data_IF_087255035753
#
_entry.id   IF_087255035753
#
_cell.length_a   1.000
_cell.length_b   1.000
_cell.length_c   1.000
_cell.angle_alpha   90.00
_cell.angle_beta   90.00
_cell.angle_gamma   90.00
#
_symmetry.space_group_name_H-M   'P 1'
#
loop_
_entity.id
_entity.type
_entity.pdbx_description
1 polymer ?
#
# COMPACT_ATOMS: atom_id res chain seq x y z
N UNK A 1 11.32 20.15 -20.41
CA UNK A 1 10.68 21.04 -18.81
C UNK A 1 9.50 20.33 -18.19
N UNK A 2 8.70 20.10 -18.87
CA UNK A 2 7.11 19.80 -18.24
C UNK A 2 7.64 18.51 -17.46
N UNK A 3 8.04 17.61 -18.06
CA UNK A 3 8.10 16.08 -17.28
C UNK A 3 8.99 16.25 -16.06
N UNK A 4 9.92 17.28 -15.96
CA UNK A 4 10.18 17.48 -14.86
C UNK A 4 9.89 18.60 -14.00
N UNK A 5 9.01 19.13 -14.41
CA UNK A 5 8.32 19.96 -13.07
C UNK A 5 6.55 18.79 -12.75
N UNK A 6 6.37 17.80 -13.30
CA UNK A 6 5.45 17.69 -13.39
C UNK A 6 6.13 16.28 -12.16
N UNK A 7 7.06 15.39 -12.66
CA UNK A 7 8.17 14.80 -11.59
C UNK A 7 8.31 15.42 -10.00
N UNK A 8 8.55 16.56 -10.28
CA UNK A 8 8.42 17.11 -8.84
C UNK A 8 7.17 17.54 -7.97
N UNK A 9 6.66 17.89 -9.24
CA UNK A 9 5.25 18.09 -8.47
C UNK A 9 4.82 17.14 -7.99
N UNK A 10 4.55 15.71 -8.33
CA UNK A 10 4.34 14.09 -7.53
C UNK A 10 5.46 14.26 -6.48
N UNK A 11 6.34 14.04 -6.60
CA UNK A 11 7.03 13.96 -5.51
C UNK A 11 6.83 14.33 -4.39
N UNK A 12 7.01 16.20 -4.55
CA UNK A 12 6.44 17.10 -3.36
C UNK A 12 5.19 17.26 -2.63
N UNK A 13 3.78 16.43 -3.64
CA UNK A 13 2.50 16.17 -2.89
C UNK A 13 2.51 14.87 -2.35
N UNK A 14 3.52 14.30 -2.78
CA UNK A 14 3.81 12.36 -2.05
C UNK A 14 4.17 12.81 -0.54
N UNK A 15 5.69 13.60 -0.73
CA UNK A 15 5.90 14.39 0.46
C UNK A 15 5.17 14.65 1.71
N UNK A 16 4.42 15.61 1.42
CA UNK A 16 3.41 16.25 1.70
C UNK A 16 2.29 15.47 2.39
N UNK A 17 1.53 14.44 1.85
CA UNK A 17 0.94 13.66 2.14
C UNK A 17 1.22 12.82 3.30
N UNK A 18 2.53 12.25 3.09
CA UNK A 18 3.15 11.22 3.91
C UNK A 18 3.51 12.13 5.26
N UNK A 19 3.55 13.48 5.46
CA UNK A 19 3.58 14.86 6.28
C UNK A 19 2.56 14.45 7.06
N UNK A 20 1.52 14.76 6.36
CA UNK A 20 0.22 14.40 7.30
C UNK A 20 0.03 13.32 8.24
N UNK A 21 -0.06 12.21 7.07
CA UNK A 21 0.01 11.10 7.93
C UNK A 21 0.98 10.83 8.83
N UNK A 22 2.57 10.89 9.06
CA UNK A 22 3.28 10.98 10.03
C UNK A 22 2.82 11.40 11.14
N UNK A 23 1.66 13.16 10.91
CA UNK A 23 1.23 13.42 12.19
C UNK A 23 0.05 13.35 12.82
N UNK A 24 -0.42 12.35 12.05
CA UNK A 24 -1.94 11.62 12.59
C UNK A 24 -3.24 12.41 11.96
N UNK A 25 -2.42 13.18 10.58
CA UNK A 25 -3.62 14.10 10.11
C UNK A 25 -4.34 13.60 8.19
N UNK A 26 -4.98 12.50 9.01
CA UNK A 26 -5.31 11.32 8.06
C UNK A 26 -6.33 12.05 7.11
N UNK A 27 -6.98 12.99 7.69
CA UNK A 27 -7.91 13.55 6.88
C UNK A 27 -7.50 14.43 5.56
N UNK A 28 -6.19 15.21 6.17
CA UNK A 28 -5.40 15.75 5.21
C UNK A 28 -4.94 15.05 4.11
N UNK A 29 -4.00 14.34 4.70
CA UNK A 29 -3.54 13.09 3.80
C UNK A 29 -3.99 12.54 2.51
N UNK A 30 -5.49 12.12 2.94
CA UNK A 30 -6.90 11.81 2.25
C UNK A 30 -6.88 12.71 1.03
N UNK A 31 -7.35 14.13 1.42
CA UNK A 31 -7.77 14.91 0.49
C UNK A 31 -6.64 15.19 -0.43
N UNK A 32 -4.80 15.21 0.05
CA UNK A 32 -3.83 15.50 -0.83
C UNK A 32 -3.88 14.74 -1.49
N UNK A 33 -4.26 13.04 -1.27
CA UNK A 33 -3.88 11.82 -2.39
C UNK A 33 -5.19 12.21 -3.30
N UNK A 34 -6.33 12.04 -2.60
CA UNK A 34 -7.85 12.33 -4.40
C UNK A 34 -7.29 13.69 -4.72
N UNK A 35 -6.98 14.77 -4.40
CA UNK A 35 -6.80 15.64 -5.01
C UNK A 35 -5.53 15.50 -6.53
N UNK A 36 -4.20 14.50 -5.92
CA UNK A 36 -3.26 14.03 -6.85
C UNK A 36 -3.77 13.29 -7.72
N UNK A 37 -5.08 12.50 -7.48
CA UNK A 37 -5.34 11.46 -8.23
C UNK A 37 -6.30 11.90 -9.76
N UNK A 38 -7.10 13.26 -9.32
CA UNK A 38 -7.12 14.05 -10.30
C UNK A 38 -6.38 14.23 -11.67
N UNK A 39 -5.03 14.44 -11.07
CA UNK A 39 -4.56 15.13 -12.01
C UNK A 39 -3.38 13.73 -12.36
N UNK A 40 -3.44 12.90 -11.69
CA UNK A 40 -2.71 11.65 -12.21
C UNK A 40 -3.40 10.16 -12.03
N UNK A 41 -4.01 10.57 -13.02
CA UNK A 41 -5.40 9.10 -12.19
C UNK A 41 -5.26 7.47 -12.05
N UNK A 42 -3.86 7.22 -12.66
CA UNK A 42 -3.24 5.64 -12.74
C UNK A 42 -1.72 6.19 -11.96
N UNK A 43 -1.25 6.76 -11.42
CA UNK A 43 -0.24 6.58 -10.63
C UNK A 43 -0.35 5.97 -9.48
N UNK A 44 0.53 4.39 -9.61
CA UNK A 44 0.50 3.79 -8.43
C UNK A 44 0.74 4.36 -7.25
N UNK A 45 1.85 4.90 -6.96
CA UNK A 45 2.42 5.66 -6.05
C UNK A 45 1.53 6.41 -4.95
N UNK A 46 0.26 7.24 -5.81
CA UNK A 46 -1.05 7.70 -5.32
C UNK A 46 -2.13 7.26 -4.87
N UNK A 47 -2.01 6.13 -5.84
CA UNK A 47 -3.42 4.78 -5.53
C UNK A 47 -2.75 4.02 -4.12
N UNK A 48 -1.49 3.40 -3.46
CA UNK A 48 -0.97 3.39 -2.68
C UNK A 48 -0.88 3.76 -1.61
N UNK A 49 -1.05 5.54 -1.71
CA UNK A 49 -0.64 6.55 -0.50
C UNK A 49 -1.96 6.56 -0.01
N UNK A 50 -3.10 6.38 -1.08
CA UNK A 50 -4.65 6.68 -0.44
C UNK A 50 -4.81 5.59 0.24
N UNK A 51 -4.63 4.34 -0.46
CA UNK A 51 -5.52 3.30 0.36
C UNK A 51 -4.61 3.12 1.63
N UNK A 52 -3.31 3.55 1.71
CA UNK A 52 -3.10 3.12 2.77
C UNK A 52 -3.37 4.33 4.12
N UNK A 53 -3.87 5.30 3.85
CA UNK A 53 -4.55 6.31 4.45
C UNK A 53 -5.75 6.21 4.70
N UNK A 54 -6.72 5.55 3.94
CA UNK A 54 -7.91 4.96 4.26
C UNK A 54 -7.75 3.94 5.18
N UNK A 55 -7.21 2.92 5.29
CA UNK A 55 -6.39 1.75 5.99
C UNK A 55 -5.95 2.54 7.55
N UNK A 56 -5.64 3.36 7.41
CA UNK A 56 -4.85 4.01 8.98
C UNK A 56 -6.43 4.55 9.54
N UNK A 57 -7.97 5.23 8.40
CA UNK A 57 -8.75 5.51 8.91
C UNK A 57 -9.61 4.78 9.06
N UNK A 58 -9.14 3.34 9.24
CA UNK A 58 -10.20 1.97 9.50
C UNK A 58 -11.12 1.76 8.32
N UNK A 59 -10.89 2.24 7.13
CA UNK A 59 -11.77 2.14 6.10
C UNK A 59 -10.79 1.11 4.68
N UNK A 60 -10.58 0.09 5.25
CA UNK A 60 -10.42 -0.92 4.40
C UNK A 60 -11.13 -1.15 3.82
N UNK A 61 -12.34 -1.26 3.09
CA UNK A 61 -12.75 -2.09 2.17
C UNK A 61 -13.23 -1.13 0.80
N UNK A 62 -12.64 0.59 0.92
CA UNK A 62 -12.51 1.32 0.00
C UNK A 62 -10.79 1.29 -0.19
N UNK A 63 -10.20 0.98 0.12
CA UNK A 63 -8.80 0.83 0.28
C UNK A 63 -8.61 -0.45 -0.53
N UNK A 64 -9.37 -1.64 -0.43
CA UNK A 64 -9.59 -2.94 -0.83
C UNK A 64 -9.62 -2.28 -2.30
N UNK A 65 -10.92 -2.10 -2.96
CA UNK A 65 -11.77 -1.42 -4.10
C UNK A 65 -10.35 -0.57 -4.66
N UNK A 66 -9.89 -0.07 -4.39
CA UNK A 66 -8.56 1.25 -4.95
C UNK A 66 -7.93 0.37 -5.37
N UNK A 67 -6.68 -0.33 -4.49
CA UNK A 67 -5.77 -1.50 -4.91
C UNK A 67 -6.54 -2.97 -5.82
N UNK A 68 -7.63 -3.06 -5.69
CA UNK A 68 -8.05 -4.02 -6.87
C UNK A 68 -7.82 -3.45 -8.31
N UNK A 69 -8.85 -2.15 -8.38
CA UNK A 69 -9.15 -1.15 -9.54
C UNK A 69 -7.41 -1.15 -10.47
N UNK A 70 -6.86 -0.84 -9.30
CA UNK A 70 -5.36 0.03 -10.04
C UNK A 70 -4.00 -1.07 -10.18
N UNK A 71 -4.44 -2.10 -9.71
CA UNK A 71 -3.62 -3.65 -9.83
C UNK A 71 -3.59 -3.80 -11.25
N UNK A 72 -4.52 -4.16 -12.13
CA UNK A 72 -4.37 -4.20 -13.46
C UNK A 72 -4.00 -2.95 -14.41
N UNK A 73 -4.00 -1.99 -13.62
CA UNK A 73 -3.33 -0.65 -14.59
C UNK A 73 -2.26 -1.12 -14.58
N UNK A 74 -1.02 -1.12 -13.59
CA UNK A 74 -0.03 -0.85 -13.13
C UNK A 74 1.10 -2.00 -14.42
N UNK A 75 1.97 -1.31 -14.34
CA UNK A 75 2.76 -2.24 -15.83
C UNK A 75 4.38 -2.61 -15.12
N UNK A 76 4.51 -2.11 -14.00
CA UNK A 76 5.58 -2.59 -13.27
C UNK A 76 5.77 -3.16 -12.57
N UNK A 77 6.34 -4.86 -12.46
CA UNK A 77 6.28 -5.77 -12.12
C UNK A 77 6.30 -5.66 -10.29
N UNK A 78 7.75 -4.92 -10.21
CA UNK A 78 7.87 -4.03 -8.50
C UNK A 78 6.42 -3.79 -8.10
N UNK A 79 6.09 -2.88 -8.75
CA UNK A 79 4.51 -1.82 -8.55
C UNK A 79 3.63 -2.82 -7.82
N UNK A 80 3.01 -3.76 -8.99
CA UNK A 80 2.49 -5.03 -9.27
C UNK A 80 2.86 -5.80 -7.40
N UNK A 81 4.10 -6.18 -7.63
CA UNK A 81 4.00 -6.88 -6.16
C UNK A 81 3.83 -5.78 -4.82
N UNK A 82 4.25 -4.81 -5.32
CA UNK A 82 3.86 -3.49 -3.62
C UNK A 82 2.42 -3.86 -3.25
N UNK A 83 1.59 -3.48 -4.23
CA UNK A 83 0.26 -3.37 -4.46
C UNK A 83 -0.21 -4.89 -4.21
N UNK A 84 0.01 -6.17 -4.54
CA UNK A 84 -0.26 -7.70 -4.00
C UNK A 84 -0.10 -7.41 -2.41
N UNK A 85 0.88 -7.19 -2.12
CA UNK A 85 1.67 -7.11 -0.48
C UNK A 85 0.43 -6.30 0.08
N UNK A 86 0.34 -4.91 0.08
CA UNK A 86 -0.69 -4.22 0.38
C UNK A 86 -2.29 -4.57 0.46
N UNK A 87 -2.14 -5.25 -0.45
CA UNK A 87 -3.85 -5.70 -0.50
C UNK A 87 -3.88 -7.34 0.17
N UNK A 88 -2.85 -7.98 0.37
CA UNK A 88 -2.84 -9.16 1.66
C UNK A 88 -2.85 -8.38 2.64
N UNK A 89 -2.38 -7.08 2.93
CA UNK A 89 -2.44 -6.62 4.44
C UNK A 89 -3.85 -6.06 4.92
N UNK A 90 -4.46 -5.74 3.57
CA UNK A 90 -5.26 -5.19 3.68
C UNK A 90 -6.18 -6.42 3.94
N UNK A 91 -6.54 -7.48 3.30
CA UNK A 91 -7.66 -8.25 3.33
C UNK A 91 -7.35 -8.94 4.76
N UNK A 92 -6.52 -9.10 5.26
CA UNK A 92 -6.24 -9.26 6.73
C UNK A 92 -6.87 -8.73 7.68
N UNK A 93 -6.94 -7.60 7.45
CA UNK A 93 -7.06 -6.37 7.88
C UNK A 93 -8.96 -6.28 8.14
N UNK A 94 -9.38 -6.60 7.35
CA UNK A 94 -10.86 -6.51 6.84
C UNK A 94 -11.19 -7.65 7.26
N UNK A 95 -10.80 -8.69 7.39
CA UNK A 95 -10.92 -10.03 7.74
C UNK A 95 -11.15 -11.28 6.77
N UNK A 96 -10.95 -10.55 5.42
CA UNK A 96 -11.05 -11.67 4.45
C UNK A 96 -9.48 -12.49 4.17
N UNK A 97 -9.15 -13.40 5.63
CA UNK A 97 -8.30 -14.46 5.54
C UNK A 97 -8.11 -15.58 4.70
N UNK A 98 -8.83 -16.03 4.14
CA UNK A 98 -8.93 -16.75 2.90
C UNK A 98 -8.23 -16.15 1.55
N UNK A 99 -9.03 -14.68 1.37
CA UNK A 99 -8.25 -14.21 0.47
C UNK A 99 -7.17 -13.79 0.48
N UNK A 100 -6.32 -13.06 1.74
CA UNK A 100 -5.29 -13.00 2.11
C UNK A 100 -4.48 -13.95 1.70
N UNK A 101 -4.82 -15.15 2.01
CA UNK A 101 -3.65 -16.71 1.82
C UNK A 101 -3.48 -16.87 0.15
N UNK A 102 -4.56 -16.48 0.18
CA UNK A 102 -4.64 -17.14 -1.79
C UNK A 102 -3.39 -16.20 -2.41
N UNK A 103 -3.73 -14.80 -2.11
CA UNK A 103 -2.79 -13.60 -3.00
C UNK A 103 -1.42 -13.76 -2.24
N UNK A 104 -1.65 -14.27 -1.36
CA UNK A 104 -0.09 -14.24 -0.52
C UNK A 104 0.63 -16.07 -1.19
N UNK A 105 -0.09 -16.66 -1.93
CA UNK A 105 0.63 -17.65 -2.70
C UNK A 105 1.11 -17.39 -3.90
N UNK A 106 0.89 -16.59 -4.40
CA UNK A 106 0.68 -16.18 -6.03
C UNK A 106 2.28 -15.03 -5.52
N UNK A 107 3.02 -14.80 -4.44
CA UNK A 107 3.93 -13.81 -4.19
C UNK A 107 5.00 -14.81 -4.22
N UNK A 108 5.84 -14.06 -4.21
CA UNK A 108 7.69 -14.77 -4.49
C UNK A 108 7.94 -15.11 -2.96
N UNK A 109 8.27 -16.28 -2.48
CA UNK A 109 8.47 -15.98 -1.20
C UNK A 109 9.71 -16.11 -0.56
N UNK A 110 10.69 -14.93 -1.51
CA UNK A 110 11.79 -14.81 -1.17
C UNK A 110 12.20 -13.58 -0.59
N UNK A 111 13.81 -13.14 -0.70
CA UNK A 111 13.70 -11.64 -0.51
C UNK A 111 13.18 -9.91 -0.89
N UNK A 112 12.69 -10.60 -2.03
CA UNK A 112 12.01 -9.40 -2.83
C UNK A 112 10.48 -9.36 -1.72
N UNK A 113 10.08 -10.58 -1.71
CA UNK A 113 8.73 -9.86 -0.99
C UNK A 113 9.49 -9.04 0.75
N UNK A 114 10.74 -9.28 1.14
CA UNK A 114 10.69 -8.46 2.24
C UNK A 114 10.97 -7.27 1.79
N UNK A 115 11.65 -6.63 0.74
CA UNK A 115 11.57 -5.63 0.74
C UNK A 115 10.46 -4.95 0.09
N UNK A 116 9.28 -5.97 -0.29
CA UNK A 116 8.17 -4.73 -0.63
C UNK A 116 6.71 -4.73 0.86
N UNK A 117 7.50 -5.99 1.83
CA UNK A 117 7.09 -5.18 3.12
C UNK A 117 7.47 -4.39 3.62
N UNK A 118 8.70 -3.78 3.37
CA UNK A 118 9.26 -3.21 4.42
C UNK A 118 8.82 -1.56 4.26
N UNK A 119 8.40 -1.15 2.82
CA UNK A 119 7.36 0.29 3.14
C UNK A 119 6.45 0.37 3.78
N UNK A 120 5.98 -1.19 3.91
CA UNK A 120 4.43 -0.61 4.19
C UNK A 120 4.36 -1.23 5.89
N UNK A 121 5.56 -1.24 6.56
CA UNK A 121 6.00 -1.47 8.22
C UNK A 121 6.04 -0.25 8.57
N UNK A 122 7.30 0.76 7.14
CA UNK A 122 7.78 2.11 7.58
C UNK A 122 6.39 2.82 7.99
N UNK A 123 5.00 2.55 6.91
CA UNK A 123 3.76 3.30 6.77
C UNK A 123 3.30 3.15 7.85
N UNK A 124 3.28 2.10 9.04
CA UNK A 124 2.77 2.13 10.05
C UNK A 124 1.69 0.60 9.49
N UNK A 125 1.42 0.33 8.71
CA UNK A 125 0.60 -0.37 8.25
C UNK A 125 0.52 -2.14 8.93
N UNK A 126 1.77 -2.40 9.03
CA UNK A 126 2.06 -3.78 9.53
C UNK A 126 2.86 -3.69 11.12
N UNK A 127 2.26 -3.32 11.68
CA UNK A 127 2.53 -3.11 13.13
C UNK A 127 2.16 -4.33 13.67
N UNK A 128 3.12 -4.64 15.02
CA UNK A 128 2.45 -5.76 15.74
C UNK A 128 2.04 -7.42 15.34
N UNK A 129 0.76 -7.63 15.81
CA UNK A 129 0.28 -9.26 15.24
C UNK A 129 0.09 -9.47 13.76
N UNK A 130 0.02 -7.88 13.07
CA UNK A 130 -0.45 -7.94 11.56
C UNK A 130 1.08 -7.81 10.72
N UNK A 131 2.16 -7.50 11.11
CA UNK A 131 3.21 -7.80 10.76
C UNK A 131 3.69 -9.09 10.63
N UNK A 132 3.64 -9.70 11.60
CA UNK A 132 3.66 -11.40 12.22
C UNK A 132 3.07 -11.97 11.19
N UNK A 133 1.88 -11.78 11.10
CA UNK A 133 0.70 -12.94 10.37
C UNK A 133 0.79 -12.23 8.89
N UNK A 134 1.43 -11.05 8.50
CA UNK A 134 2.03 -11.04 7.31
C UNK A 134 3.29 -11.57 6.78
N UNK A 135 3.98 -11.42 7.58
CA UNK A 135 5.21 -12.64 7.10
C UNK A 135 5.28 -14.00 7.17
N UNK A 136 4.28 -14.21 8.14
CA UNK A 136 3.97 -15.72 8.16
C UNK A 136 3.13 -15.94 6.75
N UNK A 137 2.39 -15.78 5.97
CA UNK A 137 1.53 -15.71 5.14
C UNK A 137 2.67 -15.11 3.73
N UNK A 138 3.44 -14.39 3.75
CA UNK A 138 4.01 -14.22 2.64
C UNK A 138 5.83 -14.47 2.61
N UNK A 139 6.16 -14.83 3.10
CA UNK A 139 7.50 -15.25 3.53
C UNK A 139 7.90 -16.57 3.89
N UNK A 140 6.03 -17.25 4.65
CA UNK A 140 6.26 -18.63 4.92
C UNK A 140 7.41 -18.90 6.27
N UNK A 141 7.57 -17.58 7.08
CA UNK A 141 7.62 -17.96 8.29
C UNK A 141 7.40 -18.26 9.51
N UNK A 142 7.40 -19.03 10.27
CA UNK A 142 6.40 -19.18 11.85
C UNK A 142 6.55 -17.91 12.69
N UNK A 143 6.01 -18.41 13.22
CA UNK A 143 6.11 -17.02 14.71
C UNK A 143 7.10 -17.25 15.59
N UNK A 144 7.34 -18.74 15.47
CA UNK A 144 8.00 -19.36 16.40
C UNK A 144 9.12 -19.88 16.36
N UNK A 145 9.51 -19.53 14.83
CA UNK A 145 10.69 -20.28 14.64
C UNK A 145 11.74 -18.95 14.05
#
# INVERSE_FOLDING_TARGET
>A
MDTIRAEGTQYNIHNKAVTYQRNGDYDSAEKTYRDALLIYPNKPGMILGLASTLALKDNAIEAIELIEKGLPLSVDEKQKATMRATLCFLYLKAGFEEKAKKLASELPHERESREVIQPLIHQGLCEGEINEHIRYILLGTRKED
#
